data_IF_994301668725
#
_entry.id   IF_994301668725
#
_cell.length_a   1.000
_cell.length_b   1.000
_cell.length_c   1.000
_cell.angle_alpha   90.00
_cell.angle_beta   90.00
_cell.angle_gamma   90.00
#
_symmetry.space_group_name_H-M   'P 1'
#
loop_
_entity.id
_entity.type
_entity.pdbx_description
1 polymer ?
#
# COMPACT_ATOMS: atom_id res chain seq x y z
N UNK A 1 8.47 -12.04 19.20
CA UNK A 1 9.78 -12.02 19.17
C UNK A 1 10.08 -10.46 18.42
N UNK A 2 10.86 -9.36 18.79
CA UNK A 2 11.17 -7.97 17.72
C UNK A 2 12.15 -8.40 17.09
N UNK A 3 12.10 -7.74 15.47
CA UNK A 3 12.91 -7.76 14.75
C UNK A 3 13.58 -5.72 14.24
N UNK A 4 14.74 -6.02 14.07
CA UNK A 4 15.26 -4.52 13.87
C UNK A 4 14.72 -4.35 12.16
N UNK A 5 14.10 -2.96 12.22
CA UNK A 5 13.84 -2.47 10.57
C UNK A 5 14.85 -2.88 9.40
N UNK A 6 16.34 -2.86 9.88
CA UNK A 6 17.17 -3.06 8.80
C UNK A 6 17.29 -4.54 8.47
N UNK A 7 16.97 -5.31 9.81
CA UNK A 7 16.72 -6.83 9.59
C UNK A 7 15.48 -7.28 8.70
N UNK A 8 14.63 -6.86 9.26
CA UNK A 8 13.15 -6.61 8.06
C UNK A 8 13.35 -6.58 6.88
N UNK A 9 13.83 -5.31 6.28
CA UNK A 9 14.36 -4.87 5.16
C UNK A 9 15.28 -5.46 4.58
N UNK A 10 16.19 -6.00 4.70
CA UNK A 10 16.65 -7.33 4.25
C UNK A 10 16.59 -8.51 3.92
N UNK A 11 15.69 -8.85 4.79
CA UNK A 11 14.73 -10.36 4.69
C UNK A 11 13.69 -9.94 3.56
N UNK A 12 12.63 -8.90 3.51
CA UNK A 12 11.88 -8.32 2.56
C UNK A 12 12.55 -8.33 1.26
N UNK A 13 13.40 -7.34 0.84
CA UNK A 13 14.49 -7.25 -0.31
C UNK A 13 14.94 -8.71 -0.59
N UNK A 14 15.49 -9.75 0.03
CA UNK A 14 15.73 -10.51 -0.33
C UNK A 14 14.49 -12.00 -0.95
N UNK A 15 13.66 -11.53 -0.56
CA UNK A 15 12.35 -12.18 -0.69
C UNK A 15 11.85 -11.70 -2.15
N UNK A 16 11.90 -10.42 -2.66
CA UNK A 16 11.55 -9.62 -3.60
C UNK A 16 12.28 -10.24 -5.06
N UNK A 17 13.39 -10.28 -4.35
CA UNK A 17 14.47 -10.78 -5.33
C UNK A 17 14.22 -12.58 -5.82
N UNK A 18 14.23 -12.91 -5.08
CA UNK A 18 13.98 -14.42 -4.75
C UNK A 18 12.28 -14.86 -5.57
N UNK A 19 11.76 -13.71 -5.93
CA UNK A 19 10.61 -14.10 -6.15
C UNK A 19 10.93 -14.75 -8.26
N UNK A 20 10.07 -15.98 -8.27
CA UNK A 20 9.81 -16.61 -9.47
C UNK A 20 9.52 -16.05 -10.20
N UNK A 21 7.96 -15.10 -10.41
CA UNK A 21 7.03 -14.26 -10.81
C UNK A 21 6.97 -12.60 -10.78
N UNK A 22 6.98 -11.86 -11.72
CA UNK A 22 6.54 -10.67 -11.23
C UNK A 22 7.52 -9.60 -10.41
N UNK A 23 8.69 -10.05 -10.56
CA UNK A 23 10.54 -8.91 -10.02
C UNK A 23 9.77 -7.92 -9.49
N UNK A 24 8.92 -7.94 -8.32
CA UNK A 24 8.32 -7.45 -7.50
C UNK A 24 9.48 -6.37 -7.01
N UNK A 25 8.87 -4.83 -6.74
CA UNK A 25 10.06 -3.75 -6.87
C UNK A 25 9.61 -2.86 -5.57
N UNK A 26 8.59 -3.48 -4.61
CA UNK A 26 7.72 -2.75 -3.59
C UNK A 26 7.88 -4.30 -2.57
N UNK A 27 8.32 -4.09 -1.65
CA UNK A 27 7.73 -4.91 -0.61
C UNK A 27 7.42 -4.26 0.77
N UNK A 28 6.76 -4.91 1.63
CA UNK A 28 6.52 -4.05 3.31
C UNK A 28 6.12 -5.74 3.83
N UNK A 29 5.27 -5.27 4.76
CA UNK A 29 5.07 -5.43 6.04
C UNK A 29 3.08 -6.19 6.03
N UNK A 30 2.48 -6.76 7.05
CA UNK A 30 1.35 -6.58 7.27
C UNK A 30 1.07 -4.80 7.80
N UNK A 31 -0.11 -4.06 7.68
CA UNK A 31 -0.35 -3.26 8.01
C UNK A 31 -1.26 -2.39 9.11
N UNK A 32 -1.65 -3.86 10.09
CA UNK A 32 -2.44 -3.69 11.42
C UNK A 32 -1.51 -4.30 12.49
N UNK A 33 -1.89 -3.88 13.34
CA UNK A 33 -1.10 -4.22 14.51
C UNK A 33 -1.85 -5.59 15.29
N UNK A 34 -2.71 -5.86 14.76
CA UNK A 34 -3.47 -7.33 15.01
C UNK A 34 -2.69 -8.45 14.36
N UNK A 35 -2.17 -9.58 15.33
CA UNK A 35 -2.07 -10.47 15.54
C UNK A 35 -2.66 -11.82 14.86
N UNK A 36 -3.82 -11.55 15.23
CA UNK A 36 -4.59 -12.95 14.98
C UNK A 36 -4.49 -12.50 13.40
N UNK A 37 -4.95 -11.65 12.63
CA UNK A 37 -5.16 -11.25 11.68
C UNK A 37 -4.51 -11.55 10.85
N UNK A 38 -3.02 -11.03 11.23
CA UNK A 38 -1.51 -11.49 10.57
C UNK A 38 -1.56 -12.91 10.29
N UNK A 39 -1.57 -13.71 11.24
CA UNK A 39 -2.37 -15.50 11.27
C UNK A 39 -2.75 -15.96 10.22
N UNK A 40 -3.99 -15.39 10.11
CA UNK A 40 -5.14 -16.01 9.09
C UNK A 40 -5.30 -16.59 7.74
N UNK A 41 -4.15 -15.45 7.12
CA UNK A 41 -3.83 -15.15 5.86
C UNK A 41 -2.67 -15.89 5.46
N UNK A 42 -2.65 -15.97 4.24
CA UNK A 42 -1.38 -16.89 3.60
C UNK A 42 0.15 -16.00 4.06
N UNK A 43 0.97 -17.01 4.30
CA UNK A 43 2.43 -16.08 4.56
C UNK A 43 3.09 -15.14 3.81
N UNK A 44 2.70 -14.34 2.64
CA UNK A 44 2.64 -13.59 1.36
C UNK A 44 1.63 -13.00 0.95
N UNK A 45 2.04 -11.83 0.62
CA UNK A 45 1.17 -11.72 -0.73
C UNK A 45 1.47 -10.60 -1.83
N UNK A 46 1.14 -10.91 -2.73
CA UNK A 46 1.55 -10.09 -4.32
C UNK A 46 0.73 -8.68 -4.55
N UNK A 47 -0.67 -8.78 -4.40
CA UNK A 47 -1.61 -7.61 -4.82
C UNK A 47 -2.12 -6.36 -3.64
N UNK A 48 -1.73 -7.14 -2.45
CA UNK A 48 -2.18 -6.36 -1.57
C UNK A 48 -1.32 -5.05 -1.14
N UNK A 49 -2.48 -3.49 -0.72
CA UNK A 49 -1.63 -2.74 0.07
C UNK A 49 -0.36 -2.69 0.87
N UNK A 50 0.33 -1.77 0.79
CA UNK A 50 1.62 -1.82 1.91
C UNK A 50 1.54 -0.49 1.99
N UNK A 51 1.45 -0.38 3.95
CA UNK A 51 1.25 0.99 4.12
C UNK A 51 2.96 1.67 4.17
N UNK A 52 2.56 3.44 4.06
CA UNK A 52 4.29 3.92 4.09
C UNK A 52 4.50 3.98 5.31
N UNK A 53 4.22 3.49 6.44
CA UNK A 53 5.17 3.63 7.44
C UNK A 53 6.38 2.84 7.35
N UNK A 54 6.25 1.47 6.72
CA UNK A 54 7.51 0.95 6.57
C UNK A 54 6.93 -0.17 5.48
N UNK A 55 7.83 0.27 4.60
CA UNK A 55 7.82 -0.47 3.33
C UNK A 55 10.06 -0.54 2.44
N UNK A 56 9.75 -1.27 1.20
CA UNK A 56 11.25 -1.67 0.64
C UNK A 56 11.20 -0.97 -0.60
N UNK A 57 12.21 -0.49 -1.47
CA UNK A 57 11.64 -0.24 -2.73
C UNK A 57 13.11 -0.73 -3.19
N UNK A 58 13.11 -1.92 -4.18
CA UNK A 58 14.14 -2.22 -5.00
C UNK A 58 14.75 -0.53 -5.64
N UNK A 59 14.90 -1.17 -7.44
CA UNK A 59 15.36 -0.57 -8.28
C UNK A 59 14.03 0.25 -9.33
N UNK A 60 13.27 0.76 -8.21
CA UNK A 60 11.84 0.99 -9.30
C UNK A 60 12.40 2.40 -9.75
N UNK A 61 11.68 2.85 -10.71
CA UNK A 61 10.98 4.14 -10.93
C UNK A 61 10.07 4.57 -10.98
N UNK A 62 8.68 3.88 -10.27
CA UNK A 62 7.69 4.85 -9.68
C UNK A 62 8.41 6.02 -8.60
N UNK A 63 7.27 6.99 -8.26
CA UNK A 63 7.56 7.96 -7.46
C UNK A 63 6.24 8.12 -7.05
N UNK A 64 6.12 9.08 -5.79
CA UNK A 64 4.59 9.51 -5.43
C UNK A 64 4.59 10.62 -6.01
N UNK A 65 3.08 10.60 -6.32
CA UNK A 65 2.31 11.56 -6.66
C UNK A 65 2.35 13.04 -6.08
N UNK A 66 3.20 13.78 -6.28
CA UNK A 66 3.10 15.50 -5.79
C UNK A 66 1.41 16.14 -6.02
N UNK A 67 0.60 15.36 -6.44
CA UNK A 67 -0.54 16.19 -6.40
C UNK A 67 -1.47 15.38 -4.85
N UNK A 68 -1.03 14.84 -4.71
CA UNK A 68 -1.42 13.71 -3.28
C UNK A 68 -1.15 14.44 -2.16
N UNK A 69 -1.87 14.61 -1.43
CA UNK A 69 -1.51 15.08 0.17
C UNK A 69 -1.29 14.09 1.30
N UNK A 70 -2.67 13.09 1.18
CA UNK A 70 -3.05 11.63 1.72
C UNK A 70 -2.83 10.68 0.93
N UNK A 71 -2.76 9.38 1.30
CA UNK A 71 -2.90 8.40 0.88
C UNK A 71 -2.07 7.75 -0.50
N UNK A 72 -1.04 8.61 -0.21
CA UNK A 72 -0.15 8.45 -1.16
C UNK A 72 0.68 6.94 -1.35
N UNK A 73 0.80 6.20 -0.45
CA UNK A 73 0.81 4.83 -0.33
C UNK A 73 -0.17 4.16 -1.25
N UNK A 74 -1.41 3.98 -0.65
CA UNK A 74 -2.37 3.17 -1.85
C UNK A 74 -1.63 3.86 -3.62
N UNK A 75 -1.42 4.72 -3.66
CA UNK A 75 -0.80 5.71 -4.93
C UNK A 75 0.15 4.50 -5.34
N UNK A 76 1.26 5.10 -4.36
CA UNK A 76 2.65 4.07 -4.94
C UNK A 76 2.19 2.51 -4.85
N UNK A 77 1.54 1.98 -4.38
CA UNK A 77 1.38 0.68 -4.15
C UNK A 77 0.81 0.38 -5.78
N UNK A 78 -0.37 0.60 -5.88
CA UNK A 78 -0.61 1.29 -7.33
C UNK A 78 0.04 1.20 -8.41
N UNK A 79 0.85 2.17 -8.33
CA UNK A 79 1.71 2.28 -9.57
C UNK A 79 2.83 1.02 -9.45
N UNK A 80 3.15 0.50 -8.74
CA UNK A 80 4.29 -0.63 -8.40
C UNK A 80 3.63 -2.19 -8.82
N UNK A 81 2.79 -1.92 -8.68
CA UNK A 81 1.20 -3.18 -9.53
C UNK A 81 1.13 -3.44 -10.56
N UNK A 82 0.78 -1.64 -11.55
CA UNK A 82 0.72 -1.31 -12.67
C UNK A 82 1.67 -1.72 -13.31
N UNK A 83 3.25 -1.49 -13.19
CA UNK A 83 4.28 -0.94 -13.68
C UNK A 83 5.45 -2.64 -13.31
N UNK A 84 5.22 -3.36 -12.44
CA UNK A 84 6.12 -4.73 -12.13
C UNK A 84 5.38 -5.74 -12.00
N UNK A 85 3.88 -5.41 -12.20
CA UNK A 85 2.83 -6.85 -12.10
C UNK A 85 2.79 -7.02 -10.32
N UNK A 86 3.27 -6.96 -10.05
CA UNK A 86 3.73 -7.61 -8.74
C UNK A 86 4.58 -6.93 -7.36
N UNK A 87 4.10 -6.73 -6.07
CA UNK A 87 4.41 -6.57 -4.78
C UNK A 87 5.03 -7.63 -3.71
N UNK A 88 5.03 -7.52 -2.87
CA UNK A 88 5.65 -8.72 -1.84
C UNK A 88 5.35 -8.12 -0.31
N UNK A 89 4.14 -8.42 0.09
CA UNK A 89 3.84 -8.17 1.73
C UNK A 89 4.33 -9.31 2.63
N UNK A 90 4.91 -8.89 3.08
CA UNK A 90 4.95 -9.88 4.50
C UNK A 90 3.84 -10.42 5.48
N UNK A 91 3.05 -11.15 5.14
CA UNK A 91 1.47 -10.68 6.38
C UNK A 91 2.49 -11.51 7.90
N UNK A 92 3.12 -12.35 8.09
CA UNK A 92 3.97 -12.71 8.96
C UNK A 92 4.42 -12.39 9.94
N UNK A 93 5.07 -10.83 9.50
CA UNK A 93 5.92 -9.79 10.21
C UNK A 93 4.28 -8.35 10.10
N UNK A 94 3.96 -7.86 11.50
CA UNK A 94 3.44 -7.06 11.30
C UNK A 94 4.53 -5.38 12.04
N UNK A 95 3.94 -4.15 11.84
CA UNK A 95 4.29 -3.18 12.51
C UNK A 95 3.41 -2.85 13.01
N UNK A 96 3.95 -2.01 14.57
CA UNK A 96 2.68 -0.82 15.15
C UNK A 96 3.17 0.03 15.18
N UNK A 97 2.57 0.77 13.78
CA UNK A 97 2.60 1.98 14.05
C UNK A 97 2.10 3.26 14.69
N UNK A 98 2.75 4.47 15.33
CA UNK A 98 1.73 5.22 16.24
C UNK A 98 1.27 6.59 15.16
N UNK A 99 1.29 6.18 13.85
CA UNK A 99 0.59 7.01 12.83
C UNK A 99 -0.71 7.73 12.86
N UNK A 100 -1.70 7.77 13.38
CA UNK A 100 -2.84 8.50 13.55
C UNK A 100 -2.72 9.06 15.12
N UNK A 101 -1.70 9.23 15.78
CA UNK A 101 -1.73 9.96 17.15
C UNK A 101 -0.17 11.29 17.46
N UNK A 102 0.24 10.51 16.10
CA UNK A 102 1.97 11.19 16.44
C UNK A 102 1.21 13.19 16.01
N UNK A 103 1.89 14.14 16.71
CA UNK A 103 1.78 15.36 16.45
C UNK A 103 2.50 15.30 15.22
N UNK A 104 2.29 16.31 13.94
CA UNK A 104 2.57 16.66 12.85
C UNK A 104 2.24 15.77 11.61
N UNK A 105 3.15 15.58 10.38
CA UNK A 105 2.81 14.60 9.77
C UNK A 105 1.18 14.57 9.14
N UNK A 106 0.84 13.65 8.61
CA UNK A 106 -0.65 13.23 7.93
C UNK A 106 -1.66 13.96 8.55
N UNK A 107 -1.31 14.15 10.17
CA UNK A 107 -2.33 14.28 11.41
C UNK A 107 -2.55 16.11 11.45
N UNK A 108 -1.58 16.71 10.72
CA UNK A 108 -1.57 18.00 10.42
C UNK A 108 -2.17 18.37 9.19
N UNK A 109 -2.19 17.89 8.08
CA UNK A 109 -2.93 17.90 7.02
C UNK A 109 -4.36 17.55 6.78
N UNK A 110 -4.50 16.47 7.75
CA UNK A 110 -6.02 16.13 8.34
C UNK A 110 -7.13 17.20 8.95
N UNK A 111 -7.63 17.58 8.08
CA UNK A 111 -9.38 18.64 8.73
C UNK A 111 -10.03 17.34 9.35
N UNK A 112 -10.70 18.49 10.40
CA UNK A 112 -11.05 17.66 11.47
C UNK A 112 -12.68 17.31 10.52
N UNK A 113 -12.99 17.92 9.50
CA UNK A 113 -14.43 17.70 8.68
C UNK A 113 -14.17 16.57 7.72
N UNK A 114 -12.88 16.11 7.51
CA UNK A 114 -12.56 14.79 6.36
C UNK A 114 -12.42 15.39 5.16
N UNK A 115 -12.42 16.51 4.54
CA UNK A 115 -12.58 17.26 2.94
C UNK A 115 -11.76 17.00 2.56
N UNK A 116 -10.33 16.76 3.19
CA UNK A 116 -8.83 16.72 2.62
C UNK A 116 -8.82 15.10 2.00
N UNK A 117 -9.34 13.90 3.25
CA UNK A 117 -9.27 12.82 2.66
C UNK A 117 -10.27 12.61 1.80
N UNK A 118 -11.49 12.87 1.35
CA UNK A 118 -12.16 12.62 0.59
C UNK A 118 -11.26 13.17 -1.22
N UNK A 119 -10.77 14.39 -0.89
CA UNK A 119 -10.42 14.62 -2.28
C UNK A 119 -9.49 13.42 -2.67
N UNK A 120 -8.55 13.13 -1.73
CA UNK A 120 -7.37 11.91 -2.10
C UNK A 120 -8.07 11.18 -2.68
N UNK A 121 -9.31 10.18 -1.70
CA UNK A 121 -9.72 9.23 -1.92
C UNK A 121 -10.38 9.38 -3.70
N UNK A 122 -11.28 10.55 -3.98
CA UNK A 122 -11.42 10.87 -5.29
C UNK A 122 -10.34 10.91 -6.36
N UNK A 123 -9.09 11.70 -5.91
CA UNK A 123 -7.89 11.38 -7.08
C UNK A 123 -7.96 9.44 -7.34
N UNK A 124 -7.76 8.84 -6.40
CA UNK A 124 -7.49 7.75 -6.29
C UNK A 124 -8.47 6.87 -7.04
N UNK A 125 -9.74 6.71 -7.09
CA UNK A 125 -10.77 6.27 -7.68
C UNK A 125 -10.71 6.20 -8.93
N UNK A 126 -10.43 7.99 -9.24
CA UNK A 126 -10.58 8.27 -10.75
C UNK A 126 -9.17 7.80 -11.41
N UNK A 127 -7.79 7.87 -10.44
CA UNK A 127 -6.36 7.35 -11.40
C UNK A 127 -6.23 5.83 -11.22
N UNK A 128 -7.30 5.15 -10.47
CA UNK A 128 -7.39 3.05 -10.59
C UNK A 128 -8.59 3.29 -10.35
N UNK A 129 -9.28 2.86 -11.28
CA UNK A 129 -10.81 2.52 -11.32
C UNK A 129 -11.19 1.05 -11.24
N UNK A 130 -11.98 0.68 -10.17
CA UNK A 130 -12.29 -0.29 -9.75
C UNK A 130 -11.26 -0.85 -8.82
N UNK A 131 -9.81 -0.61 -8.78
CA UNK A 131 -9.06 -1.04 -7.77
C UNK A 131 -9.18 -0.70 -6.43
N UNK A 132 -9.59 0.61 -5.59
CA UNK A 132 -9.72 1.19 -4.56
C UNK A 132 -11.39 1.62 -4.20
N UNK A 133 -11.70 0.68 -3.12
CA UNK A 133 -12.74 0.89 -2.66
C UNK A 133 -12.97 1.38 -1.42
N UNK A 134 -14.40 2.13 -1.30
CA UNK A 134 -14.50 2.20 0.47
C UNK A 134 -14.52 1.49 1.51
N UNK A 135 -13.71 1.90 2.47
CA UNK A 135 -14.25 0.86 3.43
C UNK A 135 -15.73 1.03 4.07
N UNK A 136 -16.61 -0.53 4.36
CA UNK A 136 -17.87 -0.34 4.79
C UNK A 136 -18.43 0.63 5.63
N UNK A 137 -17.46 0.25 7.06
CA UNK A 137 -17.76 0.85 8.00
C UNK A 137 -16.92 1.97 8.53
N UNK A 138 -15.98 2.26 8.27
CA UNK A 138 -14.63 3.35 8.32
C UNK A 138 -14.80 4.63 7.49
N UNK A 139 -15.49 5.94 8.25
CA UNK A 139 -15.52 6.90 6.99
C UNK A 139 -13.72 7.04 6.88
N UNK A 140 -14.03 7.57 5.51
CA UNK A 140 -12.50 7.98 5.31
C UNK A 140 -11.45 7.25 4.96
N UNK A 141 -11.48 5.82 5.35
CA UNK A 141 -10.57 5.00 4.53
C UNK A 141 -11.00 4.03 3.34
N UNK A 142 -10.06 3.94 2.47
CA UNK A 142 -10.16 2.77 1.74
C UNK A 142 -9.82 1.46 1.57
N UNK A 143 -9.68 0.36 0.58
CA UNK A 143 -9.29 -0.75 1.09
C UNK A 143 -9.17 -1.11 -0.96
N UNK A 144 -7.81 -1.14 -0.98
CA UNK A 144 -6.93 -1.68 -1.98
C UNK A 144 -8.06 -3.12 -2.63
N UNK A 145 -8.71 -3.56 -3.37
CA UNK A 145 -8.79 -4.46 -4.43
C UNK A 145 -8.19 -4.57 -5.87
N UNK A 146 -6.77 -4.85 -6.36
CA UNK A 146 -6.36 -4.59 -7.06
C UNK A 146 -6.99 -6.09 -8.64
N UNK A 147 -7.63 -6.81 -8.37
CA UNK A 147 -7.84 -7.87 -9.26
C UNK A 147 -9.05 -7.22 -9.93
N UNK A 148 -9.60 -6.09 -9.41
CA UNK A 148 -11.32 -5.62 -9.68
C UNK A 148 -10.88 -4.54 -10.75
N UNK A 149 -9.70 -3.91 -10.77
CA UNK A 149 -8.81 -3.03 -11.75
C UNK A 149 -9.45 -3.27 -13.32
N UNK A 150 -10.40 -2.32 -13.75
CA UNK A 150 -10.69 -1.99 -15.28
C UNK A 150 -9.86 -1.65 -15.66
N UNK A 151 -9.74 -3.07 -16.76
CA UNK A 151 -8.75 -2.35 -18.18
C UNK A 151 -9.13 -1.60 -19.00
N UNK A 152 -8.61 -0.50 -19.20
CA UNK A 152 -9.23 0.12 -20.79
C UNK A 152 -9.44 -0.38 -21.71
N UNK A 153 -10.95 -0.80 -22.20
CA UNK A 153 -10.63 -1.34 -23.65
C UNK A 153 -9.33 -0.73 -24.32
N UNK A 154 -9.12 -1.63 -25.13
CA UNK A 154 -8.03 -1.02 -26.33
C UNK A 154 -9.01 0.16 -27.16
N UNK A 155 -8.37 0.99 -27.30
CA UNK A 155 -9.03 2.33 -28.55
C UNK A 155 -8.67 1.07 -30.23
N UNK A 156 -9.38 1.10 -30.33
CA UNK A 156 -9.85 0.63 -31.59
C UNK A 156 -9.25 1.49 -32.55
N UNK A 157 -8.36 1.99 -33.30
CA UNK A 157 -7.21 2.18 -33.93
C UNK A 157 -7.86 2.12 -35.55
#
# INVERSE_FOLDING_TARGET
YHISPVAAARFILAKMRGAEEGKPQLGGVYPLGNLGQCFMGREFSRRNFILGDFFVVDKSGCRFDESMSLKEDYDFTCSHLQEHGSIVRINRMLIQAKHETNAGGACSVRDSAGTREEENITILQAKWPGAIWRHHTRKHQVVLRWECLKKSAPEES
#
